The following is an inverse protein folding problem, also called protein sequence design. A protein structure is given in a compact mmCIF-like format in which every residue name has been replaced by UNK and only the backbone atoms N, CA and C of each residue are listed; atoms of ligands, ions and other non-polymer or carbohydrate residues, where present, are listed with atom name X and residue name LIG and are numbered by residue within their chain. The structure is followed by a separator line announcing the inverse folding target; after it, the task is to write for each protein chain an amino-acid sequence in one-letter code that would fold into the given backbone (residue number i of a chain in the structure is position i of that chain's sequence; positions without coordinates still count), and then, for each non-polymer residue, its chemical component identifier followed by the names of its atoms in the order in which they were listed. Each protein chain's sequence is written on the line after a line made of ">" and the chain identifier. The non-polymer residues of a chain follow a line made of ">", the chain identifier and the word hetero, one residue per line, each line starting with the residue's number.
data_IF_742574899440
#
_entry.id   IF_742574899440
#
_cell.length_a   1.000
_cell.length_b   1.000
_cell.length_c   1.000
_cell.angle_alpha   90.00
_cell.angle_beta   90.00
_cell.angle_gamma   90.00
#
_symmetry.space_group_name_H-M   'P 1'
#
loop_
_entity.id
_entity.type
_entity.pdbx_description
1 polymer ?
#
# COMPACT_ATOMS: atom_id res chain seq x y z
N UNK A 1 -4.55 57.78 11.25
CA UNK A 1 -4.67 56.41 11.93
C UNK A 1 -4.95 55.14 10.98
N UNK A 2 -5.40 55.54 9.91
CA UNK A 2 -5.79 54.13 8.89
C UNK A 2 -4.43 53.62 7.88
N UNK A 3 -3.35 54.26 7.93
CA UNK A 3 -1.89 53.78 7.86
C UNK A 3 -0.98 52.67 9.03
N UNK A 4 -1.77 53.14 10.51
CA UNK A 4 -1.38 52.16 11.48
C UNK A 4 -1.91 50.61 11.04
N UNK A 5 -3.18 50.37 10.75
CA UNK A 5 -4.10 49.27 10.57
C UNK A 5 -3.03 48.44 9.61
N UNK A 6 -3.26 49.13 8.58
CA UNK A 6 -2.80 48.04 7.15
C UNK A 6 -1.31 47.61 7.32
N UNK A 7 -0.32 48.36 8.06
CA UNK A 7 0.87 47.67 9.24
C UNK A 7 0.75 46.54 10.07
N UNK A 8 -0.76 46.57 10.77
CA UNK A 8 -0.92 45.55 11.88
C UNK A 8 -1.28 43.97 10.97
N UNK A 9 -2.34 44.35 9.97
CA UNK A 9 -2.48 43.50 8.97
C UNK A 9 -1.66 43.00 8.43
N UNK A 10 -0.87 43.70 7.86
CA UNK A 10 0.35 43.05 7.02
C UNK A 10 1.81 41.83 8.23
N UNK A 11 1.90 42.73 9.38
CA UNK A 11 2.49 41.74 10.38
C UNK A 11 1.74 39.99 10.31
N UNK A 12 0.67 40.53 10.81
CA UNK A 12 -0.45 39.57 10.95
C UNK A 12 -0.42 38.46 10.00
N UNK A 13 -0.53 38.66 9.02
CA UNK A 13 -0.14 37.34 7.69
C UNK A 13 0.87 37.13 7.48
N UNK A 14 2.01 38.20 7.40
CA UNK A 14 3.22 37.41 7.08
C UNK A 14 3.46 36.34 8.77
N UNK A 15 3.06 36.61 10.00
CA UNK A 15 3.02 35.81 11.07
C UNK A 15 2.55 34.54 10.92
N UNK A 16 1.18 34.84 10.06
CA UNK A 16 0.58 33.64 9.78
C UNK A 16 1.21 32.15 8.48
N UNK A 17 1.87 33.22 8.23
CA UNK A 17 2.24 32.26 7.07
C UNK A 17 3.53 31.71 7.22
N UNK A 18 4.01 32.34 8.07
CA UNK A 18 5.47 31.72 8.40
C UNK A 18 5.36 30.89 9.45
N UNK A 19 4.19 30.82 10.84
CA UNK A 19 3.92 29.73 11.24
C UNK A 19 3.72 28.43 10.31
N UNK A 20 2.61 28.68 9.13
CA UNK A 20 2.25 27.52 8.61
C UNK A 20 3.57 26.85 7.64
N UNK A 21 4.11 27.65 7.19
CA UNK A 21 5.64 26.97 6.78
C UNK A 21 6.33 26.83 7.69
N UNK A 22 6.82 27.00 9.20
CA UNK A 22 7.22 26.16 9.88
C UNK A 22 6.90 25.25 10.50
N UNK A 23 5.59 24.83 10.67
CA UNK A 23 4.82 23.41 10.91
C UNK A 23 4.90 22.78 9.82
N UNK A 24 4.73 22.99 8.68
CA UNK A 24 5.19 22.11 7.44
C UNK A 24 6.45 21.35 7.07
N UNK A 25 7.47 22.42 8.02
CA UNK A 25 8.61 22.08 8.15
C UNK A 25 9.17 21.38 8.99
N UNK A 26 8.44 21.43 10.38
CA UNK A 26 8.57 20.87 11.81
C UNK A 26 8.24 18.99 11.27
N UNK A 27 7.17 18.96 10.50
CA UNK A 27 7.12 17.75 9.80
C UNK A 27 7.97 16.58 9.27
N UNK A 28 8.95 17.16 8.81
CA UNK A 28 10.00 16.78 8.40
C UNK A 28 10.84 16.28 9.08
N UNK A 29 10.40 14.92 9.90
CA UNK A 29 11.57 14.56 10.89
C UNK A 29 12.76 13.96 9.87
N UNK A 30 13.92 14.61 10.73
CA UNK A 30 15.10 13.92 10.23
C UNK A 30 15.55 12.24 9.79
N UNK A 31 15.67 11.88 9.46
CA UNK A 31 16.01 10.15 9.19
C UNK A 31 16.56 9.97 10.67
N UNK A 32 16.36 9.18 11.49
CA UNK A 32 16.93 8.35 12.36
C UNK A 32 18.65 7.78 12.04
N UNK A 33 19.02 7.88 13.00
CA UNK A 33 20.65 7.60 12.58
C UNK A 33 20.23 6.12 12.23
N UNK A 34 21.24 5.55 10.90
CA UNK A 34 21.59 4.84 10.21
C UNK A 34 21.41 3.47 11.34
N UNK A 35 20.43 2.44 12.01
CA UNK A 35 20.61 1.65 12.70
C UNK A 35 21.31 0.40 11.93
N UNK A 36 21.13 0.07 11.04
CA UNK A 36 21.61 -1.09 10.28
C UNK A 36 22.42 -0.97 8.97
N UNK A 37 23.84 -1.40 9.20
CA UNK A 37 24.73 -1.16 8.14
C UNK A 37 24.17 -1.94 6.57
N UNK A 38 24.41 -1.29 5.77
CA UNK A 38 24.12 -1.20 4.31
C UNK A 38 24.99 -3.24 3.86
N UNK A 39 24.34 -3.94 3.53
CA UNK A 39 24.69 -5.00 3.15
C UNK A 39 26.50 -4.47 2.18
N UNK A 40 27.11 -5.54 1.82
CA UNK A 40 28.36 -5.48 1.44
C UNK A 40 27.61 -5.15 -0.37
N UNK A 41 28.75 -4.58 -1.19
CA UNK A 41 28.71 -4.11 -2.41
C UNK A 41 28.45 -4.78 -3.47
N UNK A 42 28.67 -6.35 -3.09
CA UNK A 42 28.53 -7.11 -4.24
C UNK A 42 27.30 -7.86 -3.45
N UNK A 43 26.97 -7.92 -2.82
CA UNK A 43 25.11 -8.35 -2.26
C UNK A 43 24.69 -7.42 -2.57
N UNK A 44 24.28 -6.18 -2.63
CA UNK A 44 24.12 -5.09 -3.15
C UNK A 44 24.07 -4.98 -4.47
N UNK A 45 25.19 -4.84 -5.30
CA UNK A 45 25.00 -5.35 -6.65
C UNK A 45 23.90 -6.38 -6.78
N UNK A 46 23.80 -7.40 -6.46
CA UNK A 46 23.26 -8.63 -6.95
C UNK A 46 21.59 -8.42 -6.81
N UNK A 47 21.45 -7.91 -5.45
CA UNK A 47 19.95 -7.93 -5.00
C UNK A 47 19.27 -6.56 -6.07
N UNK A 48 20.05 -5.66 -6.31
CA UNK A 48 19.72 -4.91 -7.59
C UNK A 48 19.68 -4.97 -8.90
N UNK A 49 20.30 -6.07 -9.07
CA UNK A 49 20.04 -6.75 -10.35
C UNK A 49 18.91 -7.31 -10.30
N UNK A 50 18.44 -8.34 -9.26
CA UNK A 50 17.65 -8.88 -8.91
C UNK A 50 16.06 -7.93 -9.18
N UNK A 51 16.42 -7.11 -8.61
CA UNK A 51 15.13 -5.89 -8.73
C UNK A 51 14.85 -5.60 -10.22
N UNK A 52 16.12 -5.30 -11.02
CA UNK A 52 15.54 -4.92 -12.21
C UNK A 52 15.14 -6.23 -13.17
N UNK A 53 15.72 -6.91 -13.06
CA UNK A 53 15.60 -8.43 -13.89
C UNK A 53 13.74 -9.54 -13.12
N UNK A 54 13.78 -9.29 -12.20
CA UNK A 54 12.54 -10.31 -11.08
C UNK A 54 11.12 -8.83 -10.82
N UNK A 55 10.45 -8.79 -11.64
CA UNK A 55 9.45 -8.44 -11.17
C UNK A 55 8.52 -8.65 -9.60
N UNK A 56 8.23 -10.03 -9.81
CA UNK A 56 8.41 -10.40 -8.49
C UNK A 56 8.61 -10.26 -7.22
N UNK A 57 9.88 -9.72 -7.47
CA UNK A 57 10.85 -10.15 -6.50
C UNK A 57 11.10 -8.58 -5.81
N UNK A 58 10.90 -7.62 -7.27
CA UNK A 58 11.01 -6.05 -6.60
C UNK A 58 9.74 -5.45 -6.22
N UNK A 59 8.69 -6.41 -6.61
CA UNK A 59 6.72 -6.07 -5.89
C UNK A 59 7.00 -6.14 -4.24
N UNK A 60 7.75 -7.44 -4.04
CA UNK A 60 7.91 -7.75 -2.64
C UNK A 60 8.60 -7.03 -1.73
N UNK A 61 9.97 -6.68 -2.52
CA UNK A 61 10.97 -5.38 -1.71
C UNK A 61 10.20 -4.18 -1.78
N UNK A 62 9.55 -3.58 -2.60
CA UNK A 62 9.11 -2.71 -2.64
C UNK A 62 8.10 -2.48 -1.65
N UNK A 63 7.72 -3.58 -1.64
CA UNK A 63 6.37 -3.33 -0.53
C UNK A 63 6.53 -3.52 1.05
N UNK A 64 7.96 -4.31 1.38
CA UNK A 64 8.48 -4.73 2.55
C UNK A 64 9.25 -2.99 2.58
N UNK A 65 9.81 -2.21 1.77
CA UNK A 65 10.26 -0.99 1.82
C UNK A 65 9.23 0.01 2.34
N UNK A 66 8.11 -0.02 1.64
CA UNK A 66 7.01 1.03 1.94
C UNK A 66 6.35 0.58 3.10
N UNK A 67 6.31 -0.82 3.32
CA UNK A 67 5.09 -0.98 4.71
C UNK A 67 6.17 -0.63 6.02
N UNK A 68 7.80 -0.89 5.87
CA UNK A 68 8.81 -0.39 6.97
C UNK A 68 8.89 0.98 7.38
N UNK A 69 8.58 2.23 5.92
CA UNK A 69 8.49 3.35 6.22
C UNK A 69 7.76 3.35 6.19
N UNK A 70 6.63 3.45 6.15
CA UNK A 70 5.36 3.98 6.71
C UNK A 70 5.37 3.22 7.93
N UNK A 71 5.37 2.84 8.65
CA UNK A 71 5.14 2.21 9.87
C UNK A 71 5.91 3.09 10.70
N UNK A 72 7.30 3.46 10.24
CA UNK A 72 8.15 4.27 11.09
C UNK A 72 7.57 5.88 10.88
N UNK A 73 6.84 6.18 10.21
CA UNK A 73 6.89 7.85 9.59
C UNK A 73 5.46 7.87 9.87
N UNK A 74 4.29 6.79 9.76
CA UNK A 74 3.00 7.27 10.76
C UNK A 74 2.98 5.80 11.86
N UNK A 75 3.34 6.02 12.56
CA UNK A 75 3.18 4.68 14.00
C UNK A 75 2.04 4.29 14.34
N UNK A 76 0.66 5.29 14.40
CA UNK A 76 -0.48 5.24 14.27
C UNK A 76 -1.41 4.21 13.56
N UNK A 77 -0.44 3.97 12.23
CA UNK A 77 -1.05 3.35 11.21
C UNK A 77 -0.22 1.55 10.72
N UNK A 78 0.74 1.64 12.28
CA UNK A 78 1.62 0.55 11.64
C UNK A 78 0.72 -0.73 11.09
N UNK A 79 1.45 -1.05 10.56
CA UNK A 79 0.66 -2.73 10.17
C UNK A 79 -0.35 -2.76 9.31
N UNK A 80 -1.13 -1.34 8.95
CA UNK A 80 -2.07 -1.65 7.86
C UNK A 80 -1.90 -1.94 6.37
N UNK A 81 -1.02 -1.69 6.25
CA UNK A 81 -0.99 -2.30 4.60
C UNK A 81 0.15 -3.91 4.88
N UNK A 82 0.20 -4.24 5.97
CA UNK A 82 0.53 -6.10 6.12
C UNK A 82 -0.72 -6.66 6.58
N UNK A 83 -1.64 -5.92 7.14
CA UNK A 83 -3.02 -6.41 7.45
C UNK A 83 -3.81 -6.66 6.24
N UNK A 84 -3.75 -5.08 5.59
CA UNK A 84 -4.37 -5.69 4.27
C UNK A 84 -3.77 -6.38 2.74
N UNK A 85 -2.60 -6.81 2.51
CA UNK A 85 -1.98 -7.67 2.32
C UNK A 85 -2.40 -9.02 2.66
N UNK A 86 -2.42 -9.53 4.01
CA UNK A 86 -3.18 -10.66 4.01
C UNK A 86 -4.26 -10.75 3.64
N UNK A 87 -5.44 -9.82 4.08
CA UNK A 87 -6.64 -9.97 3.25
C UNK A 87 -6.87 -10.01 1.88
N UNK A 88 -5.71 -9.40 1.21
CA UNK A 88 -5.98 -9.50 -0.28
C UNK A 88 -5.32 -11.05 -0.94
N UNK A 89 -4.46 -11.74 0.32
CA UNK A 89 -4.17 -12.82 0.04
C UNK A 89 -2.49 -12.50 -0.78
N UNK A 90 -2.17 -11.47 -1.26
CA UNK A 90 -1.26 -11.28 -1.77
C UNK A 90 0.17 -12.07 -1.48
N UNK A 91 0.81 -12.59 -2.72
CA UNK A 91 1.44 -13.03 -2.38
C UNK A 91 3.10 -12.36 -1.74
N UNK A 92 3.32 -12.19 -1.12
CA UNK A 92 4.14 -11.36 -0.20
C UNK A 92 4.99 -12.07 0.08
N UNK A 93 6.44 -11.53 0.21
CA UNK A 93 7.44 -12.39 0.44
C UNK A 93 7.80 -14.18 -0.12
N UNK A 94 6.77 -14.38 -1.71
CA UNK A 94 7.02 -15.57 -2.12
C UNK A 94 8.26 -15.71 -3.04
N UNK A 95 8.50 -14.52 -3.98
CA UNK A 95 9.21 -13.78 -4.39
C UNK A 95 10.83 -14.28 -3.82
N UNK A 96 10.79 -12.75 -2.65
CA UNK A 96 12.06 -13.06 -1.84
C UNK A 96 12.67 -14.70 -1.75
N UNK A 97 10.96 -15.44 -1.32
CA UNK A 97 11.84 -16.67 -0.36
C UNK A 97 12.28 -17.61 -1.38
N UNK A 98 11.83 -17.70 -2.69
CA UNK A 98 12.16 -18.28 -4.30
C UNK A 98 13.44 -17.70 -4.33
N UNK A 99 13.98 -16.33 -3.74
CA UNK A 99 15.74 -15.91 -4.08
C UNK A 99 16.18 -16.67 -3.41
N UNK A 100 16.14 -16.29 -2.48
CA UNK A 100 16.63 -17.09 -1.25
C UNK A 100 17.04 -18.41 -0.49
N UNK A 101 15.88 -19.24 -1.25
CA UNK A 101 15.86 -20.96 -1.82
C UNK A 101 17.06 -20.70 -2.88
N UNK A 102 17.13 -20.16 -3.87
CA UNK A 102 18.39 -20.15 -4.92
C UNK A 102 19.42 -19.67 -4.52
N UNK A 103 20.08 -19.12 -4.13
CA UNK A 103 21.14 -18.07 -3.25
C UNK A 103 20.72 -17.79 -1.94
N UNK A 104 21.21 -18.76 -0.92
CA UNK A 104 20.98 -18.53 0.44
C UNK A 104 22.00 -17.26 1.27
N UNK A 105 22.64 -17.09 -0.03
CA UNK A 105 23.69 -16.14 0.72
C UNK A 105 23.18 -14.67 0.78
N UNK A 106 22.10 -14.51 -0.03
CA UNK A 106 21.48 -13.62 -0.03
C UNK A 106 20.29 -13.13 1.21
N UNK A 107 20.15 -14.34 1.82
CA UNK A 107 19.02 -13.93 2.74
C UNK A 107 19.19 -12.75 3.77
N UNK A 108 20.05 -12.98 4.27
CA UNK A 108 20.62 -11.64 5.54
C UNK A 108 20.65 -10.81 4.98
N UNK A 109 21.35 -10.71 3.92
CA UNK A 109 21.49 -9.13 2.53
C UNK A 109 19.90 -9.05 2.20
N UNK A 110 19.32 -9.22 2.11
CA UNK A 110 17.79 -8.71 1.40
C UNK A 110 17.43 -7.79 2.61
N UNK A 111 17.08 -8.26 3.82
CA UNK A 111 16.58 -7.64 5.08
C UNK A 111 17.06 -6.87 5.63
N UNK A 112 18.64 -6.74 5.30
CA UNK A 112 19.99 -5.30 5.67
C UNK A 112 19.55 -4.32 4.51
N UNK A 113 19.52 -4.96 3.24
CA UNK A 113 19.49 -4.21 2.51
C UNK A 113 18.18 -3.25 2.35
N UNK A 114 16.93 -3.83 2.33
CA UNK A 114 15.48 -2.91 2.94
C UNK A 114 15.51 -2.38 4.48
N UNK A 115 16.32 -2.65 5.29
CA UNK A 115 15.94 -1.88 6.65
C UNK A 115 17.15 -0.69 6.58
N UNK A 116 18.54 -1.02 5.32
CA UNK A 116 19.43 0.27 6.00
C UNK A 116 18.52 1.12 4.24
N UNK A 117 18.05 1.13 3.68
CA UNK A 117 17.26 1.80 2.50
C UNK A 117 16.00 2.58 3.20
N UNK A 118 14.93 2.11 4.27
CA UNK A 118 14.44 2.36 4.21
C UNK A 118 14.60 3.45 5.66
N UNK A 119 15.90 3.37 6.47
CA UNK A 119 16.57 4.08 7.09
C UNK A 119 16.80 5.39 6.62
N UNK A 120 17.77 5.06 5.66
CA UNK A 120 18.44 6.08 4.91
C UNK A 120 17.14 7.46 4.32
N UNK A 121 15.85 6.74 3.87
CA UNK A 121 15.18 7.31 3.52
C UNK A 121 14.43 8.27 4.16
N UNK A 122 13.69 9.91 4.00
CA UNK A 122 12.94 10.42 4.91
C UNK A 122 12.11 10.00 4.76
N UNK A 123 10.56 10.44 6.19
CA UNK A 123 9.10 10.64 5.79
C UNK A 123 8.86 11.79 4.45
N UNK A 124 7.79 11.50 4.35
CA UNK A 124 7.42 12.14 2.61
C UNK A 124 8.43 12.54 1.90
N UNK A 125 9.79 11.70 1.39
CA UNK A 125 10.06 11.77 0.39
C UNK A 125 9.85 10.74 -0.51
N UNK A 126 9.93 10.51 -1.40
CA UNK A 126 9.70 9.76 -2.45
C UNK A 126 10.89 8.57 -2.43
N UNK A 127 10.10 7.25 -2.18
CA UNK A 127 11.82 5.65 -2.29
C UNK A 127 11.91 5.96 -3.81
N UNK A 128 13.42 5.75 -3.88
CA UNK A 128 14.12 5.80 -5.73
C UNK A 128 14.31 4.34 -5.47
N UNK A 129 13.33 3.31 -6.40
CA UNK A 129 13.48 1.96 -6.67
C UNK A 129 14.80 2.14 -7.78
N UNK A 130 15.69 0.75 -7.53
CA UNK A 130 16.39 0.81 -8.62
C UNK A 130 15.80 -0.50 -9.98
N UNK A 131 15.83 -0.17 -10.94
CA UNK A 131 15.38 -0.60 -11.96
C UNK A 131 16.63 -1.12 -12.95
N UNK A 132 16.54 -2.20 -14.09
CA UNK A 132 17.80 -2.61 -14.91
C UNK A 132 17.78 -1.70 -15.91
N UNK A 133 19.55 -1.92 -16.13
CA UNK A 133 19.81 -0.88 -16.47
C UNK A 133 20.22 0.69 -16.15
N UNK A 134 20.90 0.58 -14.83
CA UNK A 134 21.03 1.54 -13.71
C UNK A 134 19.81 2.45 -13.75
N UNK A 135 18.76 2.78 -14.03
CA UNK A 135 17.37 3.00 -14.28
C UNK A 135 16.79 3.41 -12.47
N UNK A 136 15.80 4.44 -12.23
CA UNK A 136 15.18 4.32 -11.21
C UNK A 136 14.20 4.79 -11.45
N UNK A 137 12.85 4.06 -10.69
CA UNK A 137 11.47 4.29 -10.12
C UNK A 137 11.43 4.98 -9.37
N UNK A 138 10.58 6.10 -9.00
CA UNK A 138 10.26 6.89 -7.71
C UNK A 138 8.87 6.65 -7.79
N UNK A 139 8.86 6.07 -6.63
CA UNK A 139 8.00 5.89 -5.75
C UNK A 139 6.84 6.73 -4.34
N UNK A 140 6.27 7.37 -4.79
CA UNK A 140 5.19 8.13 -3.85
C UNK A 140 4.81 7.55 -2.39
N UNK A 141 5.27 7.17 -1.33
CA UNK A 141 5.11 5.87 -0.45
C UNK A 141 3.49 6.09 -0.02
N UNK A 142 3.11 7.63 0.68
CA UNK A 142 1.59 8.03 0.25
C UNK A 142 0.89 7.54 -0.59
N UNK A 143 1.43 7.56 -1.50
CA UNK A 143 0.16 7.19 -3.09
C UNK A 143 0.13 5.68 -3.14
N UNK A 144 1.39 5.24 -2.74
CA UNK A 144 1.53 3.38 -2.91
C UNK A 144 0.24 3.01 -1.49
N UNK A 145 0.44 3.67 -0.41
CA UNK A 145 -0.44 3.26 0.52
C UNK A 145 -2.16 3.96 0.18
N UNK A 146 -1.93 4.49 -0.31
CA UNK A 146 -3.58 5.49 -0.62
C UNK A 146 -4.44 4.58 -1.80
N UNK A 147 -3.38 3.71 -2.45
CA UNK A 147 -3.64 3.06 -3.92
C UNK A 147 -3.85 1.30 -3.61
N UNK A 148 -3.01 0.95 -2.24
CA UNK A 148 -2.26 -0.42 -2.10
C UNK A 148 -4.24 -0.78 -1.22
N UNK A 149 -4.62 -2.25 -2.39
CA UNK A 149 -2.96 -3.92 -2.61
C UNK A 149 -3.51 -3.43 -3.73
N UNK A 150 -3.77 -2.57 -4.81
CA UNK A 150 -3.87 -2.64 -6.23
C UNK A 150 -2.01 -2.35 -6.72
N UNK A 151 -1.58 -1.33 -5.88
CA UNK A 151 -0.18 -0.72 -5.74
C UNK A 151 0.94 -2.04 -5.39
N UNK A 152 0.61 -3.13 -5.12
CA UNK A 152 1.92 -4.43 -5.10
C UNK A 152 2.23 -4.47 -6.35
N UNK A 153 0.85 -4.25 -8.06
CA UNK A 153 1.50 -4.80 -8.85
C UNK A 153 1.97 -3.63 -9.75
N UNK A 154 1.48 -2.18 -9.28
CA UNK A 154 1.31 -0.89 -10.22
C UNK A 154 1.56 -0.21 -8.95
N UNK A 155 3.24 -0.05 -9.08
CA UNK A 155 3.67 0.44 -7.95
C UNK A 155 3.82 2.71 -8.13
N UNK A 156 3.26 2.79 -9.35
CA UNK A 156 2.63 4.07 -9.90
C UNK A 156 1.49 4.30 -9.84
N UNK A 157 0.67 3.56 -9.57
CA UNK A 157 -0.64 3.79 -9.88
C UNK A 157 -1.42 5.49 -8.87
N UNK A 158 -1.43 6.26 -9.86
CA UNK A 158 -2.23 7.61 -9.61
C UNK A 158 -3.71 7.67 -8.77
N UNK A 159 -4.21 6.67 -8.88
CA UNK A 159 -5.62 6.73 -9.01
C UNK A 159 -5.96 5.75 -7.46
N UNK A 160 -7.12 5.81 -7.03
CA UNK A 160 -7.41 5.47 -5.58
C UNK A 160 -8.57 4.17 -6.45
N UNK A 161 -8.20 3.26 -5.61
CA UNK A 161 -9.40 2.02 -6.31
C UNK A 161 -10.64 2.29 -5.70
N UNK A 162 -11.20 2.35 -6.71
CA UNK A 162 -12.91 3.29 -6.75
C UNK A 162 -13.67 2.46 -6.15
N UNK A 163 -13.01 0.94 -6.11
CA UNK A 163 -13.81 0.02 -5.51
C UNK A 163 -14.19 0.27 -3.97
N UNK A 164 -13.50 0.83 -3.12
CA UNK A 164 -13.26 1.25 -1.60
C UNK A 164 -13.65 2.92 -1.50
N UNK A 165 -14.52 3.50 -2.22
CA UNK A 165 -15.51 4.35 -2.14
C UNK A 165 -14.70 5.99 -1.61
N UNK A 166 -13.64 5.94 -1.29
CA UNK A 166 -12.94 7.35 -0.41
C UNK A 166 -12.59 6.84 0.96
N UNK A 167 -13.41 4.87 1.40
CA UNK A 167 -12.51 4.75 2.44
C UNK A 167 -11.31 4.96 3.31
N UNK A 168 -10.96 5.42 4.46
CA UNK A 168 -9.42 5.40 5.01
C UNK A 168 -8.69 4.31 4.97
N UNK A 169 -7.18 4.39 4.65
CA UNK A 169 -6.86 3.09 5.14
C UNK A 169 -6.89 1.97 5.98
N UNK A 170 -7.25 2.93 7.33
CA UNK A 170 -7.88 2.30 8.38
C UNK A 170 -8.95 1.56 8.35
N UNK A 171 -10.33 2.04 7.82
CA UNK A 171 -11.21 1.51 7.57
C UNK A 171 -11.58 0.52 6.41
N UNK A 172 -10.50 0.13 5.60
CA UNK A 172 -10.19 -0.63 4.25
C UNK A 172 -9.46 -1.57 4.93
N UNK A 173 -8.63 -1.59 5.93
CA UNK A 173 -7.43 -2.67 6.50
C UNK A 173 -8.22 -3.43 7.85
N UNK A 174 -9.55 -2.92 8.42
CA UNK A 174 -10.42 -3.32 9.69
C UNK A 174 -11.81 -3.89 8.62
N UNK A 175 -11.51 -3.84 7.42
CA UNK A 175 -12.93 -4.81 6.95
C UNK A 175 -12.63 -5.78 6.40
N UNK A 176 -13.44 -6.94 7.31
CA UNK A 176 -13.11 -8.31 7.12
C UNK A 176 -13.63 -8.63 5.12
N UNK A 177 -14.69 -8.35 5.01
CA UNK A 177 -15.06 -8.39 4.01
C UNK A 177 -14.31 -8.07 2.55
N UNK A 178 -13.19 -7.61 2.70
CA UNK A 178 -11.68 -7.70 1.89
C UNK A 178 -11.27 -8.74 1.65
N UNK A 179 -11.31 -9.71 2.91
CA UNK A 179 -10.91 -11.07 2.59
C UNK A 179 -12.11 -11.62 1.39
N UNK A 180 -12.72 -11.96 1.69
CA UNK A 180 -14.18 -12.07 0.58
C UNK A 180 -13.88 -11.55 -0.88
N UNK A 181 -13.90 -10.44 -1.48
CA UNK A 181 -13.62 -10.02 -2.03
C UNK A 181 -12.23 -10.05 -3.14
N UNK A 182 -11.30 -10.55 -2.06
CA UNK A 182 -10.53 -11.00 -3.11
C UNK A 182 -9.74 -12.07 -2.92
N UNK A 183 -10.84 -13.44 -2.49
CA UNK A 183 -10.37 -14.36 -3.09
C UNK A 183 -11.42 -14.93 -4.18
N UNK A 184 -12.66 -14.31 -4.28
CA UNK A 184 -13.42 -14.29 -5.38
C UNK A 184 -12.99 -13.91 -6.69
N UNK A 185 -12.20 -12.38 -6.47
CA UNK A 185 -12.02 -11.40 -7.40
C UNK A 185 -10.74 -11.10 -7.21
N UNK A 186 -9.53 -11.64 -7.60
CA UNK A 186 -8.08 -11.79 -6.71
C UNK A 186 -7.28 -10.27 -8.09
N UNK A 187 -6.41 -10.23 -7.19
CA UNK A 187 -5.62 -8.85 -8.05
C UNK A 187 -4.81 -9.23 -9.07
N UNK A 188 -3.96 -8.94 -9.90
CA UNK A 188 -2.71 -8.84 -10.61
C UNK A 188 -3.46 -9.49 -11.93
N UNK A 189 -1.95 -9.97 -12.82
CA UNK A 189 -2.44 -10.75 -13.71
C UNK A 189 -3.45 -10.33 -15.12
N UNK A 190 -4.13 -9.07 -14.97
CA UNK A 190 -5.68 -9.44 -15.88
C UNK A 190 -5.32 -8.04 -16.89
N UNK A 191 -6.23 -8.65 -17.56
CA UNK A 191 -6.61 -7.27 -18.94
C UNK A 191 -6.61 -5.92 -18.34
N UNK A 192 -6.33 -5.08 -18.87
CA UNK A 192 -6.72 -3.28 -18.36
C UNK A 192 -8.13 -3.43 -18.79
N UNK A 193 -8.46 -3.92 -19.61
CA UNK A 193 -9.48 -3.71 -20.05
C UNK A 193 -11.02 -4.06 -19.12
N UNK A 194 -10.82 -5.01 -18.01
CA UNK A 194 -11.37 -5.64 -17.52
C UNK A 194 -11.22 -4.72 -16.13
N UNK A 195 -10.05 -3.83 -15.77
CA UNK A 195 -10.14 -2.91 -14.71
C UNK A 195 -10.92 -2.38 -13.91
N UNK A 196 -11.90 -1.71 -14.57
CA UNK A 196 -13.03 -1.31 -14.26
C UNK A 196 -14.51 -1.70 -13.92
N UNK A 197 -14.17 -3.07 -14.87
CA UNK A 197 -15.26 -4.06 -14.50
C UNK A 197 -15.09 -5.25 -13.35
N UNK A 198 -13.79 -5.49 -12.84
CA UNK A 198 -13.38 -5.78 -11.54
C UNK A 198 -13.30 -5.10 -10.62
N UNK A 199 -13.23 -3.95 -11.02
CA UNK A 199 -13.27 -2.89 -9.58
C UNK A 199 -14.48 -2.91 -9.12
N UNK A 200 -15.87 -2.84 -10.14
CA UNK A 200 -17.40 -2.24 -9.49
C UNK A 200 -17.92 -3.87 -8.91
N UNK A 201 -17.27 -5.16 -9.59
CA UNK A 201 -17.86 -6.20 -9.16
C UNK A 201 -17.32 -6.29 -7.42
N UNK A 202 -15.79 -6.18 -7.80
CA UNK A 202 -15.59 -6.02 -6.46
C UNK A 202 -16.33 -4.75 -5.25
N UNK A 203 -16.23 -4.01 -5.37
CA UNK A 203 -17.44 -3.10 -4.30
C UNK A 203 -18.60 -3.46 -4.37
N UNK A 204 -19.70 -4.38 -5.14
CA UNK A 204 -20.34 -5.38 -4.78
C UNK A 204 -20.52 -5.98 -3.99
N UNK A 205 -19.65 -7.09 -4.25
CA UNK A 205 -19.68 -8.22 -3.63
C UNK A 205 -19.07 -7.87 -2.27
N UNK A 206 -18.26 -6.48 -1.38
CA UNK A 206 -17.96 -6.05 -0.70
C UNK A 206 -19.85 -5.37 0.40
N UNK A 207 -20.40 -4.64 -0.86
CA UNK A 207 -21.66 -4.87 -0.36
C UNK A 207 -22.15 -5.93 0.34
N UNK A 208 -22.60 -6.95 -0.71
CA UNK A 208 -23.36 -7.97 -0.37
C UNK A 208 -22.52 -8.53 1.09
N UNK A 209 -21.54 -8.85 1.16
CA UNK A 209 -20.90 -9.09 2.70
C UNK A 209 -20.93 -8.32 3.95
N UNK A 210 -21.14 -7.31 3.48
CA UNK A 210 -21.11 -6.12 4.52
C UNK A 210 -22.60 -5.89 5.25
N UNK A 211 -23.41 -6.57 3.81
CA UNK A 211 -25.00 -6.25 4.49
C UNK A 211 -25.24 -7.63 5.21
N UNK A 212 -24.59 -9.10 4.22
CA UNK A 212 -24.86 -10.03 5.33
C UNK A 212 -24.22 -9.97 6.36
N UNK A 213 -23.17 -9.43 7.17
CA UNK A 213 -22.46 -9.23 8.44
C UNK A 213 -23.75 -7.83 9.77
N UNK A 214 -24.51 -7.59 8.53
CA UNK A 214 -25.18 -5.97 9.75
C UNK A 214 -26.31 -7.19 9.84
N UNK A 215 -26.77 -8.19 8.44
CA UNK A 215 -28.13 -9.03 9.02
C UNK A 215 -28.16 -9.87 9.95
N UNK A 216 -26.51 -10.54 10.20
CA UNK A 216 -26.19 -11.38 11.13
C UNK A 216 -25.49 -11.08 12.57
N UNK A 217 -24.77 -10.12 12.57
CA UNK A 217 -24.51 -9.51 13.88
C UNK A 217 -25.05 -8.01 14.40
N UNK A 218 -25.88 -7.64 13.45
CA UNK A 218 -26.44 -6.01 13.60
C UNK A 218 -25.28 -4.98 13.19
N UNK A 219 -23.95 -5.21 12.85
CA UNK A 219 -22.64 -4.83 12.68
C UNK A 219 -21.66 -5.33 11.38
N UNK A 220 -21.01 -4.68 11.19
CA UNK A 220 -19.89 -4.89 9.83
C UNK A 220 -18.79 -5.50 10.49
N UNK A 221 -18.25 -5.34 11.54
CA UNK A 221 -17.17 -5.79 12.48
C UNK A 221 -17.37 -7.14 13.12
N UNK A 222 -18.28 -8.23 12.25
CA UNK A 222 -18.65 -9.30 13.50
C UNK A 222 -17.28 -10.34 12.52
N UNK A 223 -17.59 -11.42 12.78
CA UNK A 223 -16.99 -12.78 11.83
C UNK A 223 -17.58 -13.28 11.24
N UNK A 224 -16.90 -13.62 10.01
CA UNK A 224 -17.24 -14.02 8.92
C UNK A 224 -17.24 -15.30 8.83
N UNK A 225 -18.34 -15.62 9.74
CA UNK A 225 -18.43 -16.79 10.03
C UNK A 225 -19.65 -17.65 8.94
N UNK A 226 -19.45 -19.14 9.23
CA UNK A 226 -20.50 -20.18 7.99
C UNK A 226 -21.95 -19.55 7.76
N UNK A 227 -22.91 -18.77 8.46
CA UNK A 227 -24.35 -18.22 8.39
C UNK A 227 -23.75 -17.30 7.53
N UNK A 228 -22.63 -16.29 7.56
CA UNK A 228 -22.85 -15.30 6.85
C UNK A 228 -22.13 -15.65 5.30
N UNK A 229 -21.36 -16.52 5.04
CA UNK A 229 -21.04 -17.34 4.22
C UNK A 229 -21.95 -17.49 3.65
N UNK A 230 -22.92 -18.58 3.82
CA UNK A 230 -23.90 -19.06 3.37
C UNK A 230 -24.53 -17.83 2.89
N UNK A 231 -24.92 -17.60 3.83
CA UNK A 231 -26.50 -16.33 3.36
C UNK A 231 -25.83 -15.41 1.99
N UNK A 232 -24.54 -14.83 1.93
CA UNK A 232 -23.79 -14.38 0.62
C UNK A 232 -23.76 -14.85 -0.82
N UNK A 233 -23.67 -16.79 -0.44
CA UNK A 233 -23.09 -17.68 -1.41
C UNK A 233 -23.73 -17.03 -3.20
N UNK A 234 -24.82 -16.94 -3.05
CA UNK A 234 -25.73 -17.26 -4.34
C UNK A 234 -25.54 -15.58 -4.92
N UNK A 235 -25.44 -14.72 -3.82
CA UNK A 235 -25.31 -13.50 -4.61
C UNK A 235 -23.91 -12.88 -5.39
N UNK A 236 -22.93 -13.26 -4.44
CA UNK A 236 -21.74 -13.19 -4.81
C UNK A 236 -21.10 -14.41 -5.84
N UNK A 237 -21.86 -15.16 -6.37
CA UNK A 237 -21.27 -16.23 -7.28
C UNK A 237 -22.28 -15.43 -8.44
N UNK A 238 -23.53 -14.92 -8.42
CA UNK A 238 -24.59 -14.00 -9.48
C UNK A 238 -23.72 -12.60 -9.86
N UNK A 239 -22.74 -11.99 -9.01
CA UNK A 239 -22.01 -10.49 -9.35
C UNK A 239 -20.63 -11.14 -10.16
N UNK A 240 -20.02 -12.29 -9.62
CA UNK A 240 -18.98 -12.90 -10.49
C UNK A 240 -19.25 -13.56 -11.47
N UNK A 241 -20.29 -13.97 -12.08
CA UNK A 241 -20.88 -14.50 -13.37
C UNK A 241 -21.44 -13.59 -14.12
N UNK A 242 -22.06 -12.11 -13.61
CA UNK A 242 -22.09 -11.04 -14.43
C UNK A 242 -20.95 -10.45 -15.29
N UNK A 243 -20.27 -10.74 -14.87
CA UNK A 243 -18.63 -10.33 -15.60
C UNK A 243 -18.28 -11.24 -16.91
N UNK A 244 -17.85 -10.30 -18.16
CA UNK A 244 -17.75 -11.12 -19.78
C UNK A 244 -16.68 -12.47 -19.01
N UNK A 245 -16.29 -13.42 -19.23
CA UNK A 245 -15.49 -14.59 -19.36
C UNK A 245 -14.08 -14.13 -18.85
N UNK A 246 -13.47 -13.15 -20.08
CA UNK A 246 -12.53 -12.94 -19.61
C UNK A 246 -11.61 -11.78 -18.81
N UNK A 247 -12.86 -11.66 -18.31
CA UNK A 247 -12.88 -10.68 -16.86
C UNK A 247 -13.50 -11.23 -15.50
N UNK A 248 -13.61 -12.39 -15.64
CA UNK A 248 -14.13 -13.44 -14.19
C UNK A 248 -12.58 -13.31 -13.30
#
# INVERSE_FOLDING_TARGET
>A
MRTRWIMVAGVLVTSVVLLVWWHLRADVTEPPAIAFPAPAADASQRIEQRLGEDHAFRNDVLFLLAATLRDRCVPAQAGLLARMANRASLPVLAAVSAVTQQDPMLDRPIYQYIQHRADATRCGQPLQMPLAGGRSMEVDIEQYARTFPDSYFDPQRSTEPRDFGGLSLQQRAGNACNSVVYSVLPLGGTDWRCSSLRANARARVRGLCEDELRRQHGATGGELDMAVGQGMQAAVVSAIAALPEDCR
#
